data_IF_105166499912
#
_entry.id   IF_105166499912
#
_cell.length_a   1.000
_cell.length_b   1.000
_cell.length_c   1.000
_cell.angle_alpha   90.00
_cell.angle_beta   90.00
_cell.angle_gamma   90.00
#
_symmetry.space_group_name_H-M   'P 1'
#
loop_
_entity.id
_entity.type
_entity.pdbx_description
1 polymer ?
#
# COMPACT_ATOMS: atom_id res chain seq x y z
N UNK A 1 12.94 12.39 7.11
CA UNK A 1 13.09 10.67 7.38
C UNK A 1 13.69 10.44 6.00
N UNK A 2 13.44 10.88 5.01
CA UNK A 2 13.99 10.26 3.69
C UNK A 2 15.44 10.24 3.39
N UNK A 3 16.27 11.39 4.28
CA UNK A 3 17.75 11.66 4.17
C UNK A 3 18.41 10.99 5.25
N UNK A 4 17.64 10.46 6.15
CA UNK A 4 17.92 9.37 7.35
C UNK A 4 18.48 8.06 6.95
N UNK A 5 17.20 7.79 5.83
CA UNK A 5 17.59 6.37 5.05
C UNK A 5 18.41 6.03 4.35
N UNK A 6 19.40 6.88 4.05
CA UNK A 6 20.65 6.53 3.06
C UNK A 6 21.81 6.19 3.82
N UNK A 7 21.34 6.44 4.76
CA UNK A 7 22.73 6.58 6.30
C UNK A 7 22.54 5.51 7.20
N UNK A 8 21.26 4.79 7.39
CA UNK A 8 21.03 4.05 8.04
C UNK A 8 20.84 2.70 7.05
N UNK A 9 20.03 2.18 6.08
CA UNK A 9 19.78 1.33 5.67
C UNK A 9 21.38 1.04 4.91
N UNK A 10 21.50 -0.74 5.83
CA UNK A 10 22.54 -1.48 5.58
C UNK A 10 22.06 -2.74 4.75
N UNK A 11 22.68 -3.34 3.99
CA UNK A 11 22.39 -4.69 3.37
C UNK A 11 22.95 -6.11 4.59
N UNK A 12 21.98 -7.07 4.10
CA UNK A 12 22.45 -8.09 4.69
C UNK A 12 23.81 -8.34 4.92
N UNK A 13 24.69 -8.21 3.57
CA UNK A 13 26.14 -8.74 3.81
C UNK A 13 26.90 -7.30 4.58
N UNK A 14 26.46 -6.40 4.68
CA UNK A 14 26.89 -5.14 5.38
C UNK A 14 26.69 -5.23 6.62
N UNK A 15 25.72 -5.62 6.54
CA UNK A 15 24.97 -5.82 8.53
C UNK A 15 25.82 -7.21 8.77
N UNK A 16 26.25 -8.32 8.22
CA UNK A 16 26.99 -9.59 9.03
C UNK A 16 28.46 -9.19 8.78
N UNK A 17 28.95 -7.81 8.20
CA UNK A 17 30.61 -8.14 8.04
C UNK A 17 31.10 -6.76 9.18
N UNK A 18 29.83 -5.93 9.56
CA UNK A 18 29.46 -5.56 10.72
C UNK A 18 29.64 -5.69 12.18
N UNK A 19 28.64 -6.92 12.34
CA UNK A 19 28.63 -8.03 13.26
C UNK A 19 29.95 -8.39 13.43
N UNK A 20 30.38 -9.33 12.89
CA UNK A 20 31.72 -10.18 12.48
C UNK A 20 33.22 -9.27 12.81
N UNK A 21 33.17 -8.00 12.62
CA UNK A 21 34.05 -6.43 12.93
C UNK A 21 33.69 -6.28 14.12
N UNK A 22 32.46 -6.24 15.13
CA UNK A 22 32.24 -6.02 16.25
C UNK A 22 33.15 -6.96 17.22
N UNK A 23 32.56 -8.65 17.10
CA UNK A 23 32.78 -9.53 17.95
C UNK A 23 34.49 -9.61 17.48
N UNK A 24 34.98 -9.53 16.32
CA UNK A 24 36.17 -9.49 16.51
C UNK A 24 37.31 -8.40 17.09
N UNK A 25 36.45 -7.19 16.87
CA UNK A 25 36.83 -6.55 18.43
C UNK A 25 36.74 -6.54 19.95
N UNK A 26 35.55 -6.58 20.00
CA UNK A 26 35.38 -7.15 21.58
C UNK A 26 35.94 -8.52 22.10
N UNK A 27 36.42 -9.32 21.08
CA UNK A 27 37.35 -10.44 21.84
C UNK A 27 39.10 -10.23 21.42
N UNK A 28 39.28 -8.90 20.76
CA UNK A 28 40.88 -8.54 21.09
C UNK A 28 40.87 -7.63 22.17
N UNK A 29 39.57 -7.41 22.60
CA UNK A 29 40.02 -6.18 23.96
C UNK A 29 40.21 -6.59 25.33
N UNK A 30 41.39 -6.51 25.77
CA UNK A 30 41.91 -7.57 27.02
C UNK A 30 40.88 -6.99 28.32
N UNK A 31 40.46 -5.73 28.41
CA UNK A 31 39.44 -5.13 29.63
C UNK A 31 37.96 -6.21 29.49
N UNK A 32 37.43 -5.98 28.08
CA UNK A 32 36.31 -7.05 27.61
C UNK A 32 35.85 -8.10 28.04
N UNK A 33 37.69 -9.01 27.30
CA UNK A 33 37.88 -10.33 27.73
C UNK A 33 37.98 -11.00 29.18
N UNK A 34 38.47 -9.64 30.08
CA UNK A 34 38.97 -9.94 31.88
C UNK A 34 37.29 -9.90 32.38
N UNK A 35 36.67 -8.82 31.42
CA UNK A 35 34.91 -8.79 32.55
C UNK A 35 34.13 -10.37 32.12
N UNK A 36 34.44 -10.51 30.95
CA UNK A 36 33.08 -11.50 30.08
C UNK A 36 33.73 -13.32 31.06
N UNK A 37 35.12 -13.11 30.71
CA UNK A 37 35.91 -14.52 32.13
C UNK A 37 35.47 -14.20 33.62
N UNK A 38 35.55 -13.19 34.44
CA UNK A 38 34.63 -13.03 35.84
C UNK A 38 33.43 -13.67 35.37
N UNK A 39 33.24 -13.54 34.45
CA UNK A 39 31.27 -14.09 34.42
C UNK A 39 31.43 -15.64 33.68
N UNK A 40 32.04 -15.74 33.63
CA UNK A 40 32.20 -17.14 32.60
C UNK A 40 31.85 -17.45 31.11
N UNK A 41 31.80 -15.75 30.70
CA UNK A 41 31.09 -15.95 29.42
C UNK A 41 32.07 -15.60 28.31
N UNK A 42 31.95 -15.83 27.10
CA UNK A 42 32.57 -15.54 26.14
C UNK A 42 32.12 -15.69 24.50
N UNK A 43 32.56 -14.35 23.97
CA UNK A 43 31.61 -14.29 22.68
C UNK A 43 31.54 -15.69 21.54
N UNK A 44 31.25 -16.24 20.88
CA UNK A 44 30.63 -17.32 19.49
C UNK A 44 31.78 -16.01 18.40
N UNK A 45 32.67 -17.07 17.61
CA UNK A 45 33.07 -16.47 16.37
C UNK A 45 32.29 -16.82 15.03
N UNK A 46 31.20 -17.53 15.36
CA UNK A 46 30.28 -17.71 14.29
C UNK A 46 29.14 -16.87 14.54
N UNK A 47 28.38 -16.41 13.55
CA UNK A 47 27.14 -16.35 13.56
C UNK A 47 26.34 -16.88 13.82
N UNK A 48 24.93 -17.51 14.55
CA UNK A 48 24.10 -17.92 15.13
C UNK A 48 23.18 -19.00 13.41
N UNK A 49 23.60 -20.04 13.52
CA UNK A 49 22.68 -20.68 12.34
C UNK A 49 21.32 -20.56 12.81
N UNK A 50 20.25 -20.02 11.60
CA UNK A 50 18.87 -20.62 11.96
C UNK A 50 17.78 -21.24 11.23
N UNK A 51 17.17 -22.23 11.82
CA UNK A 51 16.80 -22.99 10.46
C UNK A 51 15.25 -22.18 10.58
N UNK A 52 15.10 -21.43 9.15
CA UNK A 52 13.74 -21.19 9.29
C UNK A 52 12.94 -21.74 8.10
N UNK A 53 11.33 -21.45 7.82
CA UNK A 53 10.68 -21.98 6.69
C UNK A 53 9.62 -21.11 5.88
N UNK A 54 10.11 -20.84 4.42
CA UNK A 54 9.32 -20.02 3.82
C UNK A 54 8.25 -20.63 3.14
N UNK A 55 7.01 -19.68 3.42
CA UNK A 55 5.90 -19.68 3.13
C UNK A 55 5.98 -20.16 2.16
N UNK A 56 4.83 -21.04 1.76
CA UNK A 56 4.81 -20.73 -0.04
C UNK A 56 3.68 -19.84 -0.40
N UNK A 57 3.50 -19.40 -1.66
CA UNK A 57 2.68 -18.12 -2.15
C UNK A 57 1.19 -18.61 -1.92
N UNK A 58 0.62 -17.51 -1.71
CA UNK A 58 -0.85 -17.54 -1.62
C UNK A 58 -1.56 -17.19 -2.74
N UNK A 59 -3.14 -17.47 -3.10
CA UNK A 59 -3.81 -17.59 -4.22
C UNK A 59 -4.50 -16.07 -4.12
N UNK A 60 -4.12 -15.05 -4.76
CA UNK A 60 -5.29 -14.23 -4.76
C UNK A 60 -6.28 -13.97 -5.48
N UNK A 61 -7.56 -13.47 -4.77
CA UNK A 61 -8.57 -13.79 -5.45
C UNK A 61 -9.50 -12.32 -5.57
N UNK A 62 -9.89 -12.33 -7.00
CA UNK A 62 -10.07 -10.99 -7.40
C UNK A 62 -11.64 -11.20 -7.98
N UNK A 63 -12.43 -9.94 -8.82
CA UNK A 63 -13.47 -10.51 -9.17
C UNK A 63 -13.87 -11.02 -10.20
N UNK A 64 -14.87 -11.67 -11.03
CA UNK A 64 -14.97 -12.23 -12.37
C UNK A 64 -14.92 -10.98 -13.48
N UNK A 65 -14.19 -11.28 -14.32
CA UNK A 65 -14.42 -11.16 -15.70
C UNK A 65 -15.84 -10.97 -16.67
N UNK A 66 -16.06 -9.67 -16.72
CA UNK A 66 -17.40 -9.97 -16.86
C UNK A 66 -17.27 -10.62 -18.71
N UNK A 67 -17.93 -12.04 -18.87
CA UNK A 67 -17.81 -12.61 -19.94
C UNK A 67 -18.71 -11.97 -21.03
N UNK A 68 -18.48 -11.42 -22.07
CA UNK A 68 -19.60 -10.88 -22.81
C UNK A 68 -20.08 -11.71 -23.50
N UNK A 69 -20.98 -12.58 -23.41
CA UNK A 69 -21.42 -13.47 -24.19
C UNK A 69 -22.14 -14.58 -23.32
N UNK A 70 -23.19 -15.04 -22.65
CA UNK A 70 -23.99 -15.91 -22.60
C UNK A 70 -25.38 -15.17 -22.20
N UNK A 71 -26.53 -15.34 -22.48
CA UNK A 71 -27.42 -15.04 -21.80
C UNK A 71 -28.36 -16.20 -21.17
N UNK A 72 -27.38 -15.75 -20.07
CA UNK A 72 -28.49 -17.19 -19.12
C UNK A 72 -28.59 -16.27 -17.90
N UNK A 73 -30.10 -16.24 -17.74
CA UNK A 73 -30.53 -15.42 -16.39
C UNK A 73 -30.77 -16.73 -15.12
N UNK A 74 -29.16 -16.11 -14.57
CA UNK A 74 -28.84 -16.97 -12.94
C UNK A 74 -28.46 -15.86 -12.15
N UNK A 75 -29.74 -15.76 -10.99
CA UNK A 75 -29.32 -14.47 -9.70
C UNK A 75 -28.12 -15.31 -9.32
N UNK A 76 -26.82 -14.45 -9.85
CA UNK A 76 -25.91 -14.79 -8.74
C UNK A 76 -25.48 -14.05 -7.34
N UNK A 77 -26.22 -13.81 -6.64
CA UNK A 77 -25.93 -13.23 -5.35
C UNK A 77 -25.46 -13.51 -4.05
N UNK A 78 -26.08 -15.03 -4.41
CA UNK A 78 -25.74 -16.14 -2.83
C UNK A 78 -24.70 -17.06 -2.78
N UNK A 79 -24.09 -17.49 -3.63
CA UNK A 79 -23.38 -19.06 -3.77
C UNK A 79 -21.30 -18.42 -3.71
N UNK A 80 -21.01 -17.30 -3.80
CA UNK A 80 -19.51 -17.69 -3.26
C UNK A 80 -19.23 -17.51 -1.78
N UNK A 81 -19.78 -18.69 -0.95
CA UNK A 81 -19.26 -19.30 0.11
C UNK A 81 -18.41 -20.22 0.55
N UNK A 82 -17.92 -20.93 -0.72
CA UNK A 82 -17.14 -22.23 -0.58
C UNK A 82 -15.83 -22.17 -1.71
N UNK A 83 -14.68 -22.05 -1.98
CA UNK A 83 -13.38 -21.54 -2.31
C UNK A 83 -13.25 -22.50 -3.21
N UNK A 84 -13.70 -23.71 -3.48
CA UNK A 84 -13.19 -25.07 -4.30
C UNK A 84 -13.78 -24.81 -5.75
N UNK A 85 -14.91 -24.21 -5.60
CA UNK A 85 -15.81 -23.86 -7.34
C UNK A 85 -16.22 -22.58 -7.41
N UNK A 86 -16.04 -21.52 -7.25
CA UNK A 86 -16.51 -20.37 -7.52
C UNK A 86 -16.03 -19.29 -8.90
N UNK A 87 -16.47 -19.94 -10.11
CA UNK A 87 -15.96 -19.50 -11.37
C UNK A 87 -16.10 -18.35 -10.96
N UNK A 88 -16.92 -17.26 -10.73
CA UNK A 88 -17.10 -16.16 -10.47
C UNK A 88 -16.00 -15.55 -9.85
N UNK A 89 -14.99 -15.77 -9.92
CA UNK A 89 -13.79 -14.84 -9.30
C UNK A 89 -12.25 -15.28 -9.96
N UNK A 90 -12.20 -14.28 -10.30
CA UNK A 90 -10.52 -14.10 -11.07
C UNK A 90 -9.58 -14.60 -10.06
N UNK A 91 -8.48 -15.57 -10.57
CA UNK A 91 -7.64 -16.31 -9.49
C UNK A 91 -5.88 -16.14 -9.98
N UNK A 92 -5.08 -15.45 -9.06
CA UNK A 92 -3.40 -15.39 -9.83
C UNK A 92 -2.89 -16.24 -8.82
N UNK A 93 -2.19 -16.22 -9.26
CA UNK A 93 -0.62 -16.79 -8.28
C UNK A 93 0.64 -15.12 -8.40
N UNK A 94 1.43 -15.04 -7.37
CA UNK A 94 2.53 -14.15 -7.58
C UNK A 94 3.91 -14.74 -6.88
N UNK A 95 5.09 -13.63 -7.80
CA UNK A 95 6.14 -14.52 -6.69
C UNK A 95 5.99 -14.17 -5.18
N UNK A 96 6.42 -15.02 -4.42
CA UNK A 96 6.51 -14.37 -3.00
C UNK A 96 7.63 -13.20 -2.35
N UNK A 97 8.77 -13.91 -3.27
CA UNK A 97 10.21 -13.23 -3.23
C UNK A 97 10.39 -11.91 -3.26
N UNK A 98 9.52 -11.60 -4.71
CA UNK A 98 9.43 -9.60 -5.31
C UNK A 98 7.91 -9.28 -4.50
N UNK A 99 6.96 -10.20 -3.77
CA UNK A 99 5.47 -9.32 -3.01
C UNK A 99 4.79 -8.66 -4.30
N UNK A 100 4.94 -8.50 -5.37
CA UNK A 100 4.46 -7.37 -6.40
C UNK A 100 3.53 -8.28 -7.20
N UNK A 101 1.96 -7.92 -7.47
CA UNK A 101 0.91 -8.38 -8.09
C UNK A 101 0.04 -7.52 -8.55
N UNK A 102 0.78 -6.17 -8.91
CA UNK A 102 0.09 -4.98 -9.89
C UNK A 102 0.04 -4.96 -10.86
N UNK A 103 0.41 -6.28 -11.99
CA UNK A 103 0.48 -6.48 -13.13
C UNK A 103 -0.86 -7.51 -13.19
N UNK A 104 -1.04 -8.37 -12.43
CA UNK A 104 -1.90 -9.44 -12.51
C UNK A 104 -2.91 -8.59 -11.49
N UNK A 105 -3.19 -7.73 -10.99
CA UNK A 105 -4.60 -6.88 -10.89
C UNK A 105 -5.61 -6.23 -11.73
N UNK A 106 -4.47 -6.08 -13.26
CA UNK A 106 -4.80 -5.05 -14.06
C UNK A 106 -6.02 -5.70 -14.84
N UNK A 107 -7.05 -4.34 -14.97
CA UNK A 107 -8.07 -4.45 -15.75
C UNK A 107 -9.04 -5.95 -15.11
N UNK A 108 -8.82 -6.41 -13.66
CA UNK A 108 -10.04 -7.44 -13.13
C UNK A 108 -10.92 -6.22 -11.97
N UNK A 109 -11.89 -6.60 -12.20
CA UNK A 109 -13.18 -5.72 -11.36
C UNK A 109 -12.29 -5.81 -9.73
N UNK A 110 -12.04 -5.79 -8.91
CA UNK A 110 -12.66 -5.89 -7.13
C UNK A 110 -13.61 -6.92 -7.14
N UNK A 111 -12.89 -7.75 -5.87
CA UNK A 111 -13.84 -8.60 -5.45
C UNK A 111 -15.48 -8.65 -4.82
N UNK A 112 -15.30 -7.06 -4.23
CA UNK A 112 -16.71 -5.83 -4.14
C UNK A 112 -16.20 -4.76 -3.83
N UNK A 113 -17.05 -3.75 -4.92
CA UNK A 113 -16.89 -2.49 -5.26
C UNK A 113 -18.37 -1.99 -4.98
N UNK A 114 -18.30 -0.91 -3.87
CA UNK A 114 -19.26 0.24 -3.99
C UNK A 114 -19.23 1.20 -5.21
N UNK A 115 -19.98 1.53 -6.20
CA UNK A 115 -19.96 2.00 -7.01
C UNK A 115 -19.85 3.71 -6.48
N UNK A 116 -19.04 4.75 -7.08
CA UNK A 116 -18.95 6.19 -6.44
C UNK A 116 -20.09 6.82 -7.10
N UNK A 117 -21.11 7.15 -6.89
CA UNK A 117 -22.62 7.71 -7.29
C UNK A 117 -22.07 9.51 -7.15
N UNK A 118 -21.83 9.70 -5.68
CA UNK A 118 -22.15 11.03 -5.42
C UNK A 118 -20.30 11.41 -4.86
N UNK A 119 -19.52 12.18 -5.45
CA UNK A 119 -18.33 12.07 -4.62
C UNK A 119 -17.70 13.43 -5.13
N UNK A 120 -16.72 14.26 -4.59
CA UNK A 120 -16.51 15.73 -4.65
C UNK A 120 -14.73 15.82 -5.10
N UNK A 121 -14.16 16.36 -5.74
CA UNK A 121 -12.68 16.62 -6.12
C UNK A 121 -12.46 18.09 -5.65
N UNK A 122 -12.22 18.00 -4.62
CA UNK A 122 -11.78 19.49 -4.20
C UNK A 122 -10.32 19.76 -5.04
N UNK A 123 -10.05 21.17 -4.96
CA UNK A 123 -8.36 21.72 -5.87
C UNK A 123 -8.64 23.42 -5.80
N UNK A 124 -7.27 23.83 -5.28
CA UNK A 124 -6.99 25.19 -5.35
C UNK A 124 -6.87 26.05 -7.06
N UNK A 125 -7.29 27.21 -7.08
CA UNK A 125 -6.89 27.88 -8.52
C UNK A 125 -5.85 27.26 -9.51
N UNK A 126 -5.01 27.61 -8.64
CA UNK A 126 -3.66 26.90 -9.11
C UNK A 126 -3.29 25.25 -9.74
N UNK A 127 -4.15 24.82 -8.96
CA UNK A 127 -4.12 23.37 -9.33
C UNK A 127 -5.46 22.83 -10.32
N UNK A 128 -6.16 23.70 -10.75
CA UNK A 128 -7.36 23.19 -11.72
C UNK A 128 -6.88 22.16 -13.05
N UNK A 129 -5.91 22.28 -13.80
CA UNK A 129 -4.81 21.45 -14.49
C UNK A 129 -4.53 20.13 -14.46
N UNK A 130 -4.18 20.06 -12.98
CA UNK A 130 -3.58 18.93 -12.35
C UNK A 130 -5.23 18.24 -11.88
N UNK A 131 -5.80 18.64 -11.13
CA UNK A 131 -7.29 18.23 -11.09
C UNK A 131 -8.18 17.55 -12.60
N UNK A 132 -8.03 18.12 -13.44
CA UNK A 132 -8.20 18.05 -15.06
C UNK A 132 -7.62 16.38 -15.11
N UNK A 133 -6.95 16.88 -15.36
CA UNK A 133 -5.67 15.96 -15.81
C UNK A 133 -6.05 14.11 -14.90
N UNK A 134 -5.91 14.46 -13.75
CA UNK A 134 -6.40 13.46 -12.64
C UNK A 134 -7.74 12.51 -12.79
N UNK A 135 -8.69 13.64 -13.21
CA UNK A 135 -9.67 12.60 -13.17
C UNK A 135 -9.78 12.35 -15.10
N UNK A 136 -9.68 12.90 -16.16
CA UNK A 136 -8.95 12.02 -17.40
C UNK A 136 -8.64 10.88 -17.66
N UNK A 137 -7.13 10.90 -16.18
CA UNK A 137 -6.46 9.71 -15.74
C UNK A 137 -7.80 8.70 -15.83
N UNK A 138 -8.36 8.97 -14.37
CA UNK A 138 -9.13 8.13 -13.72
C UNK A 138 -10.42 7.76 -14.74
N UNK A 139 -10.70 8.20 -15.77
CA UNK A 139 -11.95 7.77 -16.45
C UNK A 139 -11.19 7.30 -17.55
N UNK A 140 -9.82 6.96 -18.41
CA UNK A 140 -8.89 6.45 -18.74
C UNK A 140 -8.46 4.93 -17.96
N UNK A 141 -8.42 4.57 -17.28
CA UNK A 141 -7.50 3.79 -16.21
C UNK A 141 -9.30 3.01 -15.75
N UNK A 142 -8.86 1.41 -16.00
CA UNK A 142 -9.83 0.21 -15.83
C UNK A 142 -9.23 0.30 -14.27
N UNK A 143 -9.56 0.92 -13.01
CA UNK A 143 -9.84 0.93 -11.44
C UNK A 143 -10.76 0.11 -11.11
N UNK A 144 -12.03 -0.64 -11.75
CA UNK A 144 -12.66 -1.45 -11.18
C UNK A 144 -13.46 -0.93 -10.37
N UNK A 145 -13.52 -0.18 -9.82
CA UNK A 145 -14.69 0.93 -9.39
C UNK A 145 -15.59 1.46 -10.39
N UNK A 146 -16.69 1.36 -10.42
CA UNK A 146 -17.77 2.26 -11.39
C UNK A 146 -17.40 3.90 -10.37
N UNK A 147 -17.39 4.72 -10.93
CA UNK A 147 -16.59 6.17 -11.12
C UNK A 147 -17.77 6.88 -12.32
N UNK A 148 -18.78 7.39 -11.45
CA UNK A 148 -19.59 8.89 -11.42
C UNK A 148 -18.57 9.70 -12.02
N UNK A 149 -19.12 10.90 -13.02
CA UNK A 149 -17.91 12.43 -12.81
C UNK A 149 -18.06 13.24 -11.07
N UNK A 150 -17.37 13.09 -10.80
CA UNK A 150 -17.55 13.99 -9.25
C UNK A 150 -17.96 15.72 -9.73
N UNK A 151 -18.13 16.15 -8.54
CA UNK A 151 -18.48 17.08 -8.51
C UNK A 151 -17.18 18.34 -8.14
N UNK A 152 -16.65 18.88 -8.75
CA UNK A 152 -15.49 19.94 -8.69
C UNK A 152 -15.74 21.22 -7.84
N UNK A 153 -14.87 21.47 -6.48
CA UNK A 153 -14.55 22.28 -5.75
C UNK A 153 -13.33 23.13 -5.43
N UNK A 154 -13.58 24.36 -6.15
CA UNK A 154 -12.72 25.17 -6.01
C UNK A 154 -12.58 25.64 -4.58
N UNK A 155 -11.21 25.74 -3.79
CA UNK A 155 -11.54 27.13 -2.69
C UNK A 155 -9.89 27.48 -3.08
N UNK A 156 -9.76 28.79 -2.01
CA UNK A 156 -8.23 29.60 -2.07
C UNK A 156 -7.73 28.70 -1.34
N UNK A 157 -6.32 28.85 -1.17
CA UNK A 157 -5.71 28.41 -0.22
C UNK A 157 -5.06 28.26 0.78
N UNK A 158 -6.21 28.21 1.97
CA UNK A 158 -6.43 28.65 2.86
C UNK A 158 -7.48 27.40 3.73
N UNK A 159 -6.40 26.95 4.98
CA UNK A 159 -7.47 26.13 5.54
C UNK A 159 -8.90 26.18 6.00
N UNK A 160 -9.41 27.60 6.34
CA UNK A 160 -10.49 27.98 6.60
C UNK A 160 -11.85 28.05 5.16
N UNK A 161 -10.88 28.45 4.30
CA UNK A 161 -11.75 28.74 2.92
C UNK A 161 -11.98 27.37 2.41
N UNK A 162 -11.28 26.07 2.57
CA UNK A 162 -11.44 24.34 2.88
C UNK A 162 -11.99 24.20 3.35
N UNK A 163 -12.32 24.63 5.12
CA UNK A 163 -13.19 24.24 5.80
C UNK A 163 -15.17 24.95 5.64
N UNK A 164 -14.98 26.04 5.24
CA UNK A 164 -16.18 26.49 4.60
C UNK A 164 -16.76 25.88 3.16
N UNK A 165 -16.08 25.76 2.02
CA UNK A 165 -16.04 24.95 1.18
C UNK A 165 -16.93 23.36 1.40
N UNK A 166 -16.60 22.84 2.44
CA UNK A 166 -16.59 21.61 2.39
C UNK A 166 -17.77 21.55 3.23
N UNK A 167 -17.95 22.48 4.49
CA UNK A 167 -19.50 22.77 5.13
C UNK A 167 -20.49 23.52 4.08
N UNK A 168 -20.41 23.63 3.51
CA UNK A 168 -21.41 24.02 1.67
C UNK A 168 -21.64 22.78 1.01
N UNK A 169 -21.21 22.21 0.75
CA UNK A 169 -21.18 21.21 -0.52
C UNK A 169 -21.29 19.74 0.13
N UNK A 170 -20.40 19.57 1.07
CA UNK A 170 -20.41 18.02 1.73
C UNK A 170 -21.87 18.11 2.40
N UNK A 171 -22.55 17.43 2.06
CA UNK A 171 -24.41 16.72 2.68
C UNK A 171 -24.18 15.38 2.71
N UNK A 172 -25.05 14.90 3.40
CA UNK A 172 -24.96 13.12 3.90
C UNK A 172 -24.97 12.04 2.52
N UNK A 173 -25.19 12.63 1.20
CA UNK A 173 -25.32 12.10 0.25
C UNK A 173 -23.82 11.65 -0.41
N UNK A 174 -22.75 12.49 0.60
CA UNK A 174 -21.67 13.05 -0.36
C UNK A 174 -20.69 11.28 -0.32
N UNK A 175 -20.22 10.00 -0.82
CA UNK A 175 -19.91 9.40 -0.51
C UNK A 175 -18.07 9.23 -0.06
N UNK A 176 -17.67 9.96 -0.35
CA UNK A 176 -16.17 10.71 -0.66
C UNK A 176 -15.59 11.82 -1.32
N UNK A 177 -14.87 12.62 -0.04
CA UNK A 177 -14.17 13.69 -0.64
C UNK A 177 -12.30 13.40 -0.76
N UNK A 178 -12.25 14.00 -2.48
CA UNK A 178 -10.85 13.73 -2.74
C UNK A 178 -10.21 15.51 -3.09
N UNK A 179 -9.41 15.54 -2.21
CA UNK A 179 -8.28 16.53 -1.96
C UNK A 179 -7.26 15.92 -2.93
N UNK A 180 -6.84 17.42 -3.54
CA UNK A 180 -5.56 17.27 -5.08
C UNK A 180 -4.28 17.84 -4.75
N UNK A 181 -4.21 17.95 -3.46
CA UNK A 181 -3.13 19.01 -2.48
C UNK A 181 -3.16 18.19 -1.20
N UNK A 182 -1.93 17.75 -0.55
CA UNK A 182 -1.97 17.23 0.50
C UNK A 182 -1.89 18.78 1.59
N UNK A 183 -2.47 18.57 2.68
CA UNK A 183 -2.50 19.94 3.73
C UNK A 183 -1.21 18.74 4.37
N UNK A 184 -0.04 19.24 4.08
CA UNK A 184 1.25 19.08 5.05
C UNK A 184 0.98 19.92 6.44
N UNK A 185 0.64 18.75 6.91
CA UNK A 185 0.18 19.53 8.45
C UNK A 185 1.88 19.72 8.62
N UNK A 186 2.07 21.52 8.83
CA UNK A 186 3.32 21.86 9.21
C UNK A 186 3.52 21.60 11.07
N UNK A 187 4.17 20.52 11.15
CA UNK A 187 4.67 20.23 12.61
C UNK A 187 6.14 20.59 12.21
N UNK A 188 6.41 21.85 12.19
CA UNK A 188 7.62 22.69 12.78
C UNK A 188 7.78 22.29 13.90
N UNK A 189 8.13 21.62 14.54
CA UNK A 189 9.02 21.57 15.79
C UNK A 189 10.49 20.66 15.60
#
# INVERSE_FOLDING_TARGET
MKGLSTHTRLTPEQWENRLNRFIKNMSRNASVQTTLSTWGLSFENKLLNLTGRVLPAERILQGARAVRGTTENTTAHDTCRTLAECSVCAQYEYNPCDADWSKEMRGLPLMTSMPLETWLLSHTRCNADVAHSLLQTLNKVPVGIHLQRPGMMEYDDRQEALLRALQQRVGQQVQMVGLTHWVESSVTM
#
